data_IF_673796575438
#
_entry.id   IF_673796575438
#
_cell.length_a   1.000
_cell.length_b   1.000
_cell.length_c   1.000
_cell.angle_alpha   90.00
_cell.angle_beta   90.00
_cell.angle_gamma   90.00
#
_symmetry.space_group_name_H-M   'P 1'
#
loop_
_entity.id
_entity.type
_entity.pdbx_description
1 polymer ?
#
# COMPACT_ATOMS: atom_id res chain seq x y z
N UNK A 1 -8.25 -25.10 28.13
CA UNK A 1 -9.30 -23.87 27.11
C UNK A 1 -8.63 -23.59 25.89
N UNK A 2 -9.51 -23.52 24.85
CA UNK A 2 -9.24 -23.40 23.41
C UNK A 2 -8.70 -22.11 22.78
N UNK A 3 -8.39 -21.34 24.15
CA UNK A 3 -7.23 -20.27 24.12
C UNK A 3 -5.90 -19.98 23.29
N UNK A 4 -5.68 -19.65 22.29
CA UNK A 4 -4.26 -19.62 21.62
C UNK A 4 -2.88 -18.60 22.85
N UNK A 5 -2.19 -18.81 23.17
CA UNK A 5 -0.90 -18.67 24.10
C UNK A 5 -0.44 -17.11 23.12
N UNK A 6 -1.06 -16.01 23.89
CA UNK A 6 0.00 -14.68 23.05
C UNK A 6 1.56 -14.59 22.66
N UNK A 7 2.32 -15.29 23.14
CA UNK A 7 3.33 -15.77 22.60
C UNK A 7 3.66 -16.84 21.20
N UNK A 8 2.26 -17.86 20.99
CA UNK A 8 1.80 -18.31 19.82
C UNK A 8 1.77 -17.21 19.12
N UNK A 9 1.11 -16.20 19.18
CA UNK A 9 0.52 -15.04 18.15
C UNK A 9 0.56 -13.99 17.88
N UNK A 10 2.05 -13.59 17.17
CA UNK A 10 2.77 -13.10 16.80
C UNK A 10 2.12 -12.28 15.58
N UNK A 11 2.82 -11.32 15.35
CA UNK A 11 2.29 -10.52 13.82
C UNK A 11 2.21 -11.58 12.59
N UNK A 12 3.39 -12.86 12.65
CA UNK A 12 3.20 -13.46 11.67
C UNK A 12 2.15 -14.33 11.65
N UNK A 13 2.10 -15.04 12.69
CA UNK A 13 1.20 -15.87 12.87
C UNK A 13 -0.24 -15.42 12.59
N UNK A 14 -0.48 -14.22 12.75
CA UNK A 14 -1.56 -13.27 12.47
C UNK A 14 -1.73 -13.26 11.13
N UNK A 15 -1.31 -12.79 10.46
CA UNK A 15 -0.82 -12.60 8.77
C UNK A 15 -0.92 -13.93 7.90
N UNK A 16 -0.21 -15.15 8.22
CA UNK A 16 -0.63 -16.01 7.77
C UNK A 16 -1.71 -16.80 8.11
N UNK A 17 -2.39 -16.32 9.29
CA UNK A 17 -3.99 -16.72 9.04
C UNK A 17 -4.85 -16.03 8.29
N UNK A 18 -4.64 -14.48 8.35
CA UNK A 18 -5.43 -13.97 7.58
C UNK A 18 -4.90 -14.72 5.98
N UNK A 19 -3.73 -14.45 5.83
CA UNK A 19 -3.54 -15.18 3.98
C UNK A 19 -4.29 -16.67 3.73
N UNK A 20 -4.56 -17.79 4.80
CA UNK A 20 -5.21 -18.92 4.63
C UNK A 20 -6.72 -18.85 4.63
N UNK A 21 -7.44 -17.34 5.24
CA UNK A 21 -8.67 -17.48 5.20
C UNK A 21 -9.01 -16.88 4.11
N UNK A 22 -8.55 -15.99 3.83
CA UNK A 22 -8.81 -14.76 2.34
C UNK A 22 -8.20 -15.62 0.94
N UNK A 23 -7.19 -15.85 1.03
CA UNK A 23 -6.43 -16.87 -0.43
C UNK A 23 -6.47 -15.77 -1.28
N UNK A 24 -6.74 -14.59 -0.96
CA UNK A 24 -6.21 -13.70 -2.02
C UNK A 24 -5.64 -14.25 -3.65
N UNK A 25 -6.84 -14.20 -4.17
CA UNK A 25 -6.14 -15.53 -5.61
C UNK A 25 -6.36 -14.48 -6.86
N UNK A 26 -7.09 -12.81 -6.11
CA UNK A 26 -7.06 -11.71 -6.91
C UNK A 26 -5.48 -11.12 -7.35
N UNK A 27 -5.17 -10.61 -5.62
CA UNK A 27 -3.61 -10.55 -5.82
C UNK A 27 -2.51 -11.40 -6.36
N UNK A 28 -2.73 -12.79 -6.33
CA UNK A 28 -1.82 -13.18 -7.14
C UNK A 28 -1.85 -13.21 -8.45
N UNK A 29 -2.93 -12.77 -9.23
CA UNK A 29 -3.42 -13.17 -10.60
C UNK A 29 -2.58 -11.77 -11.24
N UNK A 30 -2.55 -10.54 -10.63
CA UNK A 30 -2.24 -9.33 -10.78
C UNK A 30 -0.45 -9.32 -10.26
N UNK A 31 -0.27 -10.49 -9.32
CA UNK A 31 1.20 -10.47 -9.62
C UNK A 31 1.70 -11.20 -10.70
N UNK A 32 1.55 -12.42 -10.88
CA UNK A 32 1.53 -12.89 -12.22
C UNK A 32 1.54 -12.36 -13.23
N UNK A 33 0.75 -11.64 -13.67
CA UNK A 33 0.31 -10.68 -14.62
C UNK A 33 1.63 -9.20 -14.63
N UNK A 34 2.12 -8.92 -13.57
CA UNK A 34 3.26 -8.09 -13.86
C UNK A 34 4.60 -8.75 -14.06
N UNK A 35 4.99 -9.79 -13.02
CA UNK A 35 5.62 -10.89 -12.87
C UNK A 35 6.29 -11.57 -14.67
N UNK A 36 4.78 -11.88 -15.27
CA UNK A 36 5.10 -12.49 -16.73
C UNK A 36 4.64 -14.08 -15.99
N UNK A 37 4.40 -14.47 -15.66
CA UNK A 37 3.78 -16.26 -15.38
C UNK A 37 5.41 -17.05 -15.10
N UNK A 38 6.53 -16.79 -15.01
CA UNK A 38 8.06 -17.05 -14.62
C UNK A 38 8.03 -18.24 -13.55
N UNK A 39 9.12 -19.20 -14.04
CA UNK A 39 9.11 -20.49 -13.24
C UNK A 39 9.17 -20.07 -11.80
N UNK A 40 9.82 -18.32 -11.24
CA UNK A 40 10.41 -17.66 -10.35
C UNK A 40 9.26 -17.13 -10.19
N UNK A 41 8.26 -16.61 -9.06
CA UNK A 41 7.40 -15.83 -8.45
C UNK A 41 8.25 -14.60 -7.98
N UNK A 42 9.31 -13.93 -8.47
CA UNK A 42 9.35 -13.01 -7.81
C UNK A 42 9.09 -11.76 -8.85
N UNK A 43 9.00 -10.41 -8.11
CA UNK A 43 8.97 -8.90 -8.79
C UNK A 43 10.63 -8.57 -8.93
N UNK A 44 11.00 -8.14 -9.87
CA UNK A 44 12.29 -7.17 -9.63
C UNK A 44 12.22 -5.92 -9.45
N UNK A 45 13.02 -5.30 -8.96
CA UNK A 45 12.99 -3.66 -8.67
C UNK A 45 12.67 -3.17 -10.22
N UNK A 46 12.99 -3.03 -10.89
CA UNK A 46 12.34 -2.18 -12.38
C UNK A 46 10.86 -2.85 -12.60
N UNK A 47 10.54 -3.95 -12.49
CA UNK A 47 9.44 -4.25 -12.44
C UNK A 47 8.44 -3.33 -11.61
N UNK A 48 8.97 -3.46 -10.03
CA UNK A 48 8.03 -2.83 -8.87
C UNK A 48 8.20 -1.30 -9.34
N UNK A 49 8.82 -0.49 -9.74
CA UNK A 49 9.52 0.44 -10.29
C UNK A 49 8.45 0.90 -11.49
N UNK A 50 7.91 0.24 -12.33
CA UNK A 50 6.71 -0.17 -13.56
C UNK A 50 6.29 -0.23 -13.02
N UNK A 51 5.36 -0.94 -12.05
CA UNK A 51 3.87 -0.77 -11.30
C UNK A 51 3.69 0.47 -10.55
N UNK A 52 4.96 0.70 -9.73
CA UNK A 52 4.55 2.03 -8.98
C UNK A 52 3.97 3.27 -10.41
N UNK A 53 4.99 3.01 -11.11
CA UNK A 53 4.46 4.61 -12.10
C UNK A 53 3.54 4.50 -12.79
N UNK A 54 2.78 3.54 -13.32
CA UNK A 54 1.79 3.22 -14.65
C UNK A 54 0.90 2.67 -13.97
N UNK A 55 0.57 1.89 -12.89
CA UNK A 55 -0.42 1.25 -11.81
C UNK A 55 -0.92 1.92 -11.02
N UNK A 56 0.06 2.51 -9.84
CA UNK A 56 0.04 2.98 -8.75
C UNK A 56 -0.72 4.58 -8.77
N UNK A 57 0.49 5.26 -10.06
CA UNK A 57 0.66 6.76 -9.58
C UNK A 57 -0.92 7.27 -10.64
N UNK A 58 -1.40 8.28 -9.66
CA UNK A 58 -2.27 9.21 -10.56
C UNK A 58 -2.02 10.06 -11.63
N UNK A 59 -2.39 9.72 -12.58
CA UNK A 59 -2.04 10.48 -13.99
C UNK A 59 -1.89 11.96 -14.01
N UNK A 60 -3.08 12.60 -13.03
CA UNK A 60 -3.70 13.62 -12.97
C UNK A 60 -2.09 14.52 -12.39
N UNK A 61 -1.58 14.04 -11.33
CA UNK A 61 -0.59 14.17 -10.41
C UNK A 61 0.62 15.18 -11.47
N UNK A 62 1.07 16.70 -11.49
CA UNK A 62 2.35 16.99 -11.50
C UNK A 62 3.54 16.42 -11.40
N UNK A 63 4.17 16.03 -12.53
CA UNK A 63 5.80 15.28 -12.80
C UNK A 63 6.70 15.79 -11.29
N UNK A 64 6.46 17.43 -11.48
CA UNK A 64 7.72 17.81 -10.52
C UNK A 64 7.51 17.76 -9.65
N UNK A 65 5.95 17.79 -8.97
CA UNK A 65 5.71 18.55 -7.73
C UNK A 65 5.33 16.98 -6.63
N UNK A 66 5.37 15.78 -7.66
CA UNK A 66 5.07 14.74 -7.33
C UNK A 66 5.92 13.57 -8.28
N UNK A 67 7.36 13.63 -7.93
CA UNK A 67 8.02 12.85 -8.83
C UNK A 67 8.10 11.21 -9.21
N UNK A 68 8.20 10.63 -10.41
CA UNK A 68 8.31 9.23 -10.24
C UNK A 68 8.69 8.66 -9.68
N UNK A 69 8.27 7.54 -8.93
CA UNK A 69 9.35 6.64 -8.23
C UNK A 69 10.16 6.06 -8.57
N UNK A 70 11.26 5.68 -7.82
CA UNK A 70 12.61 5.54 -9.02
C UNK A 70 12.95 4.23 -7.90
N UNK A 71 14.14 4.14 -8.33
CA UNK A 71 15.36 2.75 -8.00
C UNK A 71 15.48 2.24 -6.42
N UNK A 72 15.66 3.67 -5.82
CA UNK A 72 15.84 3.87 -4.54
C UNK A 72 14.52 3.50 -3.53
N UNK A 73 13.23 4.21 -4.28
CA UNK A 73 11.45 3.80 -3.96
C UNK A 73 11.62 2.42 -3.84
N UNK A 74 11.55 1.90 -4.91
CA UNK A 74 11.31 0.42 -4.95
C UNK A 74 12.25 -0.35 -4.36
N UNK A 75 13.72 -0.06 -4.03
CA UNK A 75 14.43 -0.93 -3.21
C UNK A 75 14.02 -0.57 -1.40
N UNK A 76 13.74 0.13 -1.30
CA UNK A 76 12.93 0.67 -0.24
C UNK A 76 12.05 -0.38 -0.02
N UNK A 77 10.62 0.09 -0.42
CA UNK A 77 9.94 -1.04 -0.38
C UNK A 77 9.64 -2.56 -0.19
N UNK A 78 11.09 -3.09 -1.32
CA UNK A 78 11.28 -4.38 -0.56
C UNK A 78 12.09 -4.30 0.68
N UNK A 79 12.82 -3.44 0.94
CA UNK A 79 13.60 -3.59 1.66
C UNK A 79 13.16 -3.65 3.62
N UNK A 80 11.37 -3.16 3.35
CA UNK A 80 10.30 -3.17 4.16
C UNK A 80 9.38 -4.10 4.22
N UNK A 81 9.22 -4.61 3.23
CA UNK A 81 7.68 -5.37 2.82
C UNK A 81 8.39 -6.95 3.01
N UNK A 82 9.54 -7.30 2.26
CA UNK A 82 9.90 -8.89 2.15
C UNK A 82 10.17 -9.32 2.73
N UNK A 83 9.18 -10.39 3.62
CA UNK A 83 9.67 -11.40 4.80
C UNK A 83 11.41 -12.13 3.92
N UNK A 84 11.68 -12.65 3.25
CA UNK A 84 12.48 -13.09 2.70
C UNK A 84 14.06 -12.64 2.77
N UNK A 85 14.67 -12.42 3.75
CA UNK A 85 15.89 -12.17 3.57
C UNK A 85 17.10 -12.22 2.60
N UNK A 86 16.77 -13.71 1.79
CA UNK A 86 17.47 -13.94 0.90
C UNK A 86 17.05 -13.11 -0.63
N UNK A 87 15.66 -13.10 -0.84
CA UNK A 87 15.17 -12.19 -1.87
C UNK A 87 15.44 -10.82 -1.46
N UNK A 88 15.33 -10.06 -0.59
CA UNK A 88 15.76 -8.83 0.23
C UNK A 88 17.22 -8.31 -0.35
N UNK A 89 18.15 -9.68 -0.18
CA UNK A 89 19.46 -9.21 -0.58
C UNK A 89 19.58 -9.66 -1.85
N UNK A 90 18.79 -9.63 -2.94
CA UNK A 90 18.52 -9.98 -4.25
C UNK A 90 18.19 -8.93 -5.59
N UNK A 91 17.56 -7.78 -4.18
CA UNK A 91 16.43 -7.02 -4.71
C UNK A 91 15.11 -7.67 -5.23
N UNK A 92 14.33 -8.55 -4.78
CA UNK A 92 13.34 -9.14 -5.36
C UNK A 92 12.22 -9.77 -4.11
N UNK A 93 10.81 -9.34 -4.91
CA UNK A 93 9.80 -9.12 -4.25
C UNK A 93 8.72 -10.05 -4.83
N UNK A 94 9.03 -10.97 -2.99
CA UNK A 94 7.36 -11.96 -3.35
C UNK A 94 6.48 -11.43 -3.57
N UNK A 95 5.31 -12.63 -3.93
CA UNK A 95 3.70 -12.22 -3.96
C UNK A 95 3.48 -12.13 -2.27
N UNK A 96 4.57 -12.40 -1.50
CA UNK A 96 3.68 -12.45 0.01
C UNK A 96 4.29 -10.85 0.16
N UNK A 97 5.31 -10.36 0.01
CA UNK A 97 5.90 -9.04 0.41
C UNK A 97 4.98 -8.38 -0.70
N UNK A 98 5.09 -8.53 -2.04
CA UNK A 98 3.72 -7.63 -2.18
C UNK A 98 2.27 -6.93 -2.00
N UNK A 99 2.10 -8.56 -1.29
CA UNK A 99 0.50 -8.71 -0.62
C UNK A 99 0.38 -7.33 0.72
N UNK A 100 1.87 -7.59 1.31
CA UNK A 100 2.38 -6.89 2.85
C UNK A 100 2.56 -5.52 2.27
N UNK A 101 3.08 -5.15 1.35
CA UNK A 101 3.41 -3.48 0.50
C UNK A 101 1.46 -3.12 0.29
N UNK A 102 0.48 -3.73 -0.42
CA UNK A 102 -1.17 -3.55 -0.56
C UNK A 102 -1.48 -3.17 0.38
N UNK A 103 -1.61 -3.69 1.47
CA UNK A 103 -2.00 -3.33 2.77
C UNK A 103 -1.43 -2.48 3.74
N UNK A 104 -0.11 -1.92 3.25
CA UNK A 104 0.69 -1.53 4.11
C UNK A 104 0.58 0.76 3.82
N UNK A 105 0.96 1.11 4.76
CA UNK A 105 0.64 2.99 5.10
C UNK A 105 0.94 3.45 3.59
N UNK A 106 2.47 2.71 3.14
CA UNK A 106 2.64 3.27 1.74
C UNK A 106 2.41 2.86 0.04
N UNK A 107 0.61 2.24 0.91
CA UNK A 107 -0.13 2.49 -0.38
C UNK A 107 -1.50 2.64 0.07
N UNK A 108 -1.57 4.15 0.41
CA UNK A 108 -2.88 4.37 0.83
C UNK A 108 -3.73 5.14 -0.39
N UNK A 109 -5.00 4.86 -0.02
CA UNK A 109 -5.73 4.58 -1.36
C UNK A 109 -6.12 6.69 -1.22
N UNK A 110 -6.01 7.32 -0.10
CA UNK A 110 -6.03 8.53 -0.24
C UNK A 110 -4.74 9.48 0.23
N UNK A 111 -4.29 10.44 -0.69
CA UNK A 111 -2.84 10.87 -0.60
C UNK A 111 -2.97 11.71 0.67
N UNK A 112 -2.21 11.59 2.11
CA UNK A 112 -1.48 12.16 3.37
C UNK A 112 -2.34 13.84 3.01
N UNK A 113 -1.76 14.14 2.11
CA UNK A 113 -2.23 16.12 1.96
C UNK A 113 -3.77 15.98 2.21
N UNK A 114 -4.81 14.88 1.87
CA UNK A 114 -5.77 15.07 1.67
C UNK A 114 -6.40 15.21 3.32
N UNK A 115 -6.13 15.09 4.21
CA UNK A 115 -6.19 14.95 6.14
C UNK A 115 -5.67 16.20 6.59
N UNK A 116 -4.12 17.00 5.71
CA UNK A 116 -4.17 18.26 6.12
C UNK A 116 -4.83 19.48 5.72
N UNK A 117 -5.21 20.19 6.82
CA UNK A 117 -5.69 21.54 6.92
C UNK A 117 -4.87 22.06 5.52
N UNK A 118 -5.19 21.68 3.70
CA UNK A 118 -4.17 22.21 2.75
C UNK A 118 -4.73 23.72 1.81
N UNK A 119 -6.37 23.60 2.23
CA UNK A 119 -6.86 24.44 1.71
C UNK A 119 -6.58 26.20 2.25
N UNK A 120 -6.43 27.04 1.05
CA UNK A 120 -6.67 28.75 1.46
C UNK A 120 -7.59 28.88 2.51
N UNK A 121 -7.47 29.28 3.74
CA UNK A 121 -8.21 29.57 4.83
C UNK A 121 -8.57 30.99 4.86
N UNK A 122 -7.93 32.20 4.02
CA UNK A 122 -7.77 33.24 4.40
C UNK A 122 -9.39 34.46 2.96
N UNK A 123 -9.93 33.39 2.66
CA UNK A 123 -10.81 33.73 1.89
C UNK A 123 -11.98 34.23 2.50
N UNK A 124 -13.12 34.94 2.22
CA UNK A 124 -14.30 35.40 2.43
C UNK A 124 -15.31 33.93 2.78
N UNK A 125 -15.73 34.26 4.44
CA UNK A 125 -16.76 33.10 4.42
C UNK A 125 -17.46 32.39 3.17
N UNK A 126 -18.48 33.00 2.42
CA UNK A 126 -19.16 32.53 1.14
C UNK A 126 -18.38 31.79 0.19
N UNK A 127 -17.28 31.69 0.37
CA UNK A 127 -16.62 30.79 -0.63
C UNK A 127 -16.38 29.30 0.08
N UNK A 128 -16.65 28.63 1.36
CA UNK A 128 -16.25 27.41 1.80
C UNK A 128 -17.82 27.30 2.27
N UNK A 129 -17.87 25.48 1.82
CA UNK A 129 -18.57 24.91 2.24
C UNK A 129 -18.73 24.50 3.85
N UNK A 130 -19.49 25.04 4.50
CA UNK A 130 -19.47 25.03 6.09
C UNK A 130 -20.47 23.62 6.18
N UNK A 131 -19.86 22.26 7.07
CA UNK A 131 -20.95 21.54 7.38
C UNK A 131 -21.82 21.86 8.67
N UNK A 132 -23.28 21.73 8.38
CA UNK A 132 -24.00 22.44 9.02
C UNK A 132 -24.82 21.19 9.50
N UNK A 133 -25.44 21.35 10.64
CA UNK A 133 -26.53 20.73 11.37
C UNK A 133 -27.87 21.07 11.77
N UNK A 134 -28.82 20.06 11.35
CA UNK A 134 -30.49 21.12 11.76
C UNK A 134 -30.65 20.48 13.25
N UNK A 135 -31.33 20.70 14.28
CA UNK A 135 -31.73 20.03 15.05
C UNK A 135 -31.09 19.13 15.78
N UNK A 136 -29.81 19.88 15.93
CA UNK A 136 -28.56 18.98 17.23
C UNK A 136 -28.92 18.57 18.16
N UNK A 137 -30.21 18.98 19.08
CA UNK A 137 -30.60 18.36 20.60
C UNK A 137 -31.50 16.90 20.18
N UNK A 138 -32.10 16.51 18.84
CA UNK A 138 -32.88 15.45 19.15
C UNK A 138 -32.17 14.41 18.56
N UNK A 139 -31.97 13.55 19.26
CA UNK A 139 -31.40 11.96 19.52
C UNK A 139 -32.10 10.75 19.22
#
# INVERSE_FOLDING_TARGET
TDAVPIQKFQFEDFFNFYKSLTQRTEVEKIFDEITGNAKRRVMTVPQLVDFLNKSQRDPRLNEILFPYADVERATHIINQYEPNKLNVSKGQLSSDGFLRYLLSEDNPIVAMSKYELSDDMDQPLAHYFINSSHNTYLT
#
